data_IF_903444236495
#
_entry.id   IF_903444236495
#
_cell.length_a   1.000
_cell.length_b   1.000
_cell.length_c   1.000
_cell.angle_alpha   90.00
_cell.angle_beta   90.00
_cell.angle_gamma   90.00
#
_symmetry.space_group_name_H-M   'P 1'
#
loop_
_entity.id
_entity.type
_entity.pdbx_description
1 polymer ?
#
# COMPACT_ATOMS: atom_id res chain seq x y z
N UNK A 1 17.73 -7.76 -3.48
CA UNK A 1 16.68 -7.67 -2.32
C UNK A 1 14.89 -6.84 -2.85
N UNK A 2 13.81 -7.66 -2.00
CA UNK A 2 12.94 -7.13 -3.11
C UNK A 2 12.44 -6.21 -1.76
N UNK A 3 11.14 -5.57 -2.08
CA UNK A 3 10.46 -4.64 -0.80
C UNK A 3 9.60 -5.75 -0.03
N UNK A 4 9.09 -7.03 -0.48
CA UNK A 4 8.82 -7.96 0.56
C UNK A 4 9.79 -7.92 1.63
N UNK A 5 10.96 -8.44 0.97
CA UNK A 5 11.81 -8.91 2.14
C UNK A 5 12.39 -8.15 2.69
N UNK A 6 12.32 -7.06 2.66
CA UNK A 6 13.18 -5.52 3.56
C UNK A 6 11.82 -5.47 4.46
N UNK A 7 10.62 -5.40 4.00
CA UNK A 7 9.75 -5.11 4.83
C UNK A 7 9.54 -6.10 5.87
N UNK A 8 9.62 -7.42 5.60
CA UNK A 8 9.28 -8.42 6.47
C UNK A 8 10.42 -8.70 7.32
N UNK A 9 11.56 -8.08 6.97
CA UNK A 9 13.04 -8.09 8.10
C UNK A 9 12.58 -7.09 8.86
N UNK A 10 11.88 -5.58 8.78
CA UNK A 10 11.77 -4.52 9.19
C UNK A 10 11.34 -4.36 10.54
N UNK A 11 9.89 -5.46 9.85
CA UNK A 11 8.88 -5.89 10.97
C UNK A 11 9.02 -6.73 12.06
N UNK A 12 10.00 -8.31 11.48
CA UNK A 12 10.99 -8.83 12.68
C UNK A 12 12.02 -8.37 13.56
N UNK A 13 12.45 -7.10 13.09
CA UNK A 13 13.75 -6.54 13.72
C UNK A 13 13.10 -5.77 14.82
N UNK A 14 11.90 -5.05 14.62
CA UNK A 14 11.40 -4.36 15.25
C UNK A 14 10.76 -4.84 16.88
N UNK A 15 10.45 -6.21 16.51
CA UNK A 15 9.78 -7.10 17.50
C UNK A 15 11.58 -7.86 18.18
N UNK A 16 12.21 -7.89 17.50
CA UNK A 16 13.50 -8.52 18.34
C UNK A 16 13.21 -9.60 17.86
N UNK A 17 12.82 -10.49 16.53
CA UNK A 17 13.13 -11.45 16.12
C UNK A 17 13.69 -11.58 15.01
N UNK A 18 14.13 -12.83 14.55
CA UNK A 18 14.61 -13.55 13.97
C UNK A 18 14.25 -14.94 12.92
N UNK A 19 13.42 -15.56 13.19
CA UNK A 19 12.88 -16.19 11.76
C UNK A 19 13.27 -15.88 10.54
N UNK A 20 13.65 -16.87 9.72
CA UNK A 20 13.43 -17.74 8.64
C UNK A 20 11.85 -17.09 8.03
N UNK A 21 11.22 -16.25 6.74
CA UNK A 21 10.67 -16.25 5.81
C UNK A 21 10.55 -16.81 4.82
N UNK A 22 9.69 -17.35 3.76
CA UNK A 22 9.74 -17.63 2.46
C UNK A 22 8.76 -17.08 1.76
N UNK A 23 8.48 -16.43 0.62
CA UNK A 23 7.26 -15.39 -0.38
C UNK A 23 7.80 -16.21 -2.16
N UNK A 24 6.85 -15.33 -2.67
CA UNK A 24 7.35 -15.85 -4.05
C UNK A 24 6.45 -14.18 -4.37
N UNK A 25 7.57 -13.50 -5.51
CA UNK A 25 7.49 -12.59 -6.05
C UNK A 25 6.20 -12.19 -6.77
N UNK A 26 5.56 -13.24 -7.30
CA UNK A 26 4.16 -12.95 -8.07
C UNK A 26 3.09 -12.81 -7.21
N UNK A 27 3.08 -13.24 -5.90
CA UNK A 27 2.11 -13.50 -4.96
C UNK A 27 1.98 -12.72 -4.12
N UNK A 28 1.33 -12.43 -3.17
CA UNK A 28 1.39 -11.34 -2.69
C UNK A 28 1.30 -11.66 -1.15
N UNK A 29 1.65 -13.00 -0.83
CA UNK A 29 1.87 -14.18 0.21
C UNK A 29 3.45 -13.79 0.83
N UNK A 30 3.46 -13.83 2.13
CA UNK A 30 4.57 -14.40 2.71
C UNK A 30 4.42 -15.21 3.91
N UNK A 31 5.63 -16.33 4.25
CA UNK A 31 5.34 -17.33 4.97
C UNK A 31 6.11 -16.78 5.62
N UNK A 32 5.65 -16.51 7.20
CA UNK A 32 6.95 -16.95 8.28
C UNK A 32 6.46 -17.45 9.64
N UNK A 33 7.15 -18.41 9.67
CA UNK A 33 6.89 -19.59 10.48
C UNK A 33 6.14 -19.85 11.02
N UNK A 34 5.66 -20.88 9.21
CA UNK A 34 4.03 -21.68 8.83
C UNK A 34 3.34 -20.66 9.12
N UNK A 35 2.82 -19.34 9.43
CA UNK A 35 2.06 -18.44 9.07
C UNK A 35 1.87 -17.70 7.94
N UNK A 36 1.14 -18.50 7.43
CA UNK A 36 0.88 -17.42 5.70
C UNK A 36 0.03 -15.88 6.06
N UNK A 37 0.57 -14.50 5.60
CA UNK A 37 0.39 -13.32 5.31
C UNK A 37 -0.04 -12.88 4.20
N UNK A 38 -0.47 -11.89 3.96
CA UNK A 38 -0.77 -11.29 2.77
C UNK A 38 -0.12 -10.01 3.18
N UNK A 39 1.33 -9.94 2.48
CA UNK A 39 2.50 -8.99 2.77
C UNK A 39 2.75 -9.18 4.25
N UNK A 40 4.04 -8.25 4.63
CA UNK A 40 4.37 -7.95 6.07
C UNK A 40 4.80 -6.49 6.41
N UNK A 41 3.76 -5.91 6.80
CA UNK A 41 4.35 -4.17 6.93
C UNK A 41 5.14 -3.73 8.43
N UNK A 42 6.11 -3.19 8.73
CA UNK A 42 6.16 -3.18 9.96
C UNK A 42 5.67 -2.11 11.00
N UNK A 43 5.22 -2.15 11.77
CA UNK A 43 4.04 -1.84 12.75
C UNK A 43 4.90 0.03 12.98
N UNK A 44 5.15 0.21 12.95
CA UNK A 44 6.33 1.99 12.53
C UNK A 44 5.38 2.12 11.36
N UNK A 45 5.14 1.89 10.63
CA UNK A 45 4.82 2.82 9.36
C UNK A 45 3.03 2.88 9.91
N UNK A 46 2.42 2.50 10.87
CA UNK A 46 1.01 2.60 11.41
C UNK A 46 0.89 4.06 12.32
N UNK A 47 1.11 5.07 11.74
CA UNK A 47 0.67 6.15 12.31
C UNK A 47 -0.14 6.49 12.56
N UNK A 48 -0.89 7.43 13.54
CA UNK A 48 -2.13 8.14 13.88
C UNK A 48 -2.24 8.55 12.66
N UNK A 49 -3.65 8.59 11.75
CA UNK A 49 -4.77 8.84 10.80
C UNK A 49 -5.12 10.51 11.06
N UNK A 50 -5.44 11.24 10.42
CA UNK A 50 -5.67 12.87 10.01
C UNK A 50 -6.64 12.70 8.96
N UNK A 51 -7.91 12.98 9.36
CA UNK A 51 -8.87 13.20 7.93
C UNK A 51 -8.94 14.88 7.59
N UNK A 52 -7.97 15.47 8.35
CA UNK A 52 -8.00 16.73 7.34
C UNK A 52 -6.67 16.47 6.42
N UNK A 53 -7.37 16.20 5.06
CA UNK A 53 -6.32 15.87 3.91
C UNK A 53 -6.42 16.64 2.53
N UNK A 54 -4.94 17.49 2.63
CA UNK A 54 -5.11 19.12 1.57
C UNK A 54 -5.14 18.15 0.31
N UNK A 55 -4.60 16.78 -0.35
CA UNK A 55 -4.45 16.43 -1.76
C UNK A 55 -5.75 15.83 -1.95
N UNK A 56 -6.39 15.59 -2.71
CA UNK A 56 -7.57 14.97 -3.23
C UNK A 56 -7.19 13.83 -3.10
N UNK A 57 -6.35 13.27 -4.43
CA UNK A 57 -5.74 11.96 -5.13
C UNK A 57 -4.11 12.35 -5.26
N UNK A 58 -3.30 11.02 -5.40
CA UNK A 58 -1.79 11.00 -5.55
C UNK A 58 -1.67 9.90 -5.56
N UNK A 59 -0.53 9.59 -6.82
CA UNK A 59 -0.57 8.98 -7.62
C UNK A 59 1.51 9.55 -7.63
N UNK A 60 2.50 8.70 -6.66
CA UNK A 60 3.69 8.69 -7.13
C UNK A 60 4.12 7.63 -7.60
N UNK A 61 4.92 8.00 -8.90
CA UNK A 61 5.42 6.51 -9.49
C UNK A 61 5.89 6.64 -10.75
N UNK A 62 6.73 5.65 -11.19
CA UNK A 62 6.45 5.37 -12.70
C UNK A 62 5.54 5.69 -13.51
N UNK A 63 5.43 6.31 -14.57
CA UNK A 63 4.94 6.73 -15.33
C UNK A 63 4.77 5.90 -16.74
N UNK A 64 3.73 5.46 -17.07
CA UNK A 64 3.85 3.99 -18.36
C UNK A 64 2.66 4.82 -19.11
N UNK A 65 2.73 4.28 -20.16
CA UNK A 65 1.25 4.85 -21.41
C UNK A 65 -0.16 3.87 -20.66
N UNK A 66 0.12 2.44 -20.00
CA UNK A 66 -1.28 2.34 -19.58
C UNK A 66 -1.67 3.02 -18.24
N UNK A 67 -0.46 3.52 -17.50
CA UNK A 67 -0.54 3.97 -16.13
C UNK A 67 -1.44 5.13 -16.27
N UNK A 68 -0.60 5.69 -17.43
CA UNK A 68 -1.36 7.36 -17.64
C UNK A 68 -2.69 7.37 -18.16
N UNK A 69 -3.29 6.22 -19.13
CA UNK A 69 -4.54 6.21 -19.32
C UNK A 69 -5.53 5.74 -17.76
N UNK A 70 -5.29 4.98 -17.45
CA UNK A 70 -5.80 4.89 -16.31
C UNK A 70 -6.09 6.22 -14.97
N UNK A 71 -4.79 6.52 -14.80
CA UNK A 71 -5.11 7.83 -14.13
C UNK A 71 -5.51 9.20 -14.76
N UNK A 72 -5.82 9.36 -15.80
CA UNK A 72 -6.86 10.16 -16.65
C UNK A 72 -8.36 9.78 -16.31
N UNK A 73 -8.38 8.61 -15.98
CA UNK A 73 -10.02 8.35 -15.38
C UNK A 73 -10.15 8.91 -14.28
N UNK A 74 -9.13 8.65 -12.97
CA UNK A 74 -9.57 8.68 -11.66
C UNK A 74 -8.61 10.46 -11.72
N UNK A 75 -8.73 11.44 -12.45
CA UNK A 75 -9.13 12.80 -12.35
C UNK A 75 -10.06 13.74 -11.51
N UNK A 76 -9.70 14.75 -11.21
CA UNK A 76 -8.45 15.21 -10.75
C UNK A 76 -7.30 14.63 -9.74
N UNK A 77 -6.29 14.47 -10.33
CA UNK A 77 -5.27 13.04 -9.54
C UNK A 77 -3.98 14.14 -9.42
N UNK A 78 -2.86 14.46 -8.65
CA UNK A 78 -1.71 15.18 -8.48
C UNK A 78 -0.99 14.10 -9.05
N UNK A 79 0.09 14.18 -9.65
CA UNK A 79 0.97 13.24 -10.99
C UNK A 79 2.71 13.32 -9.68
N UNK A 80 3.18 12.23 -9.11
CA UNK A 80 4.53 12.88 -9.29
C UNK A 80 5.30 11.58 -9.58
N UNK A 81 5.89 12.02 -10.65
CA UNK A 81 6.65 11.14 -11.52
C UNK A 81 7.91 10.64 -10.66
N UNK A 82 7.72 9.38 -10.78
CA UNK A 82 9.33 8.61 -9.76
C UNK A 82 10.39 8.54 -10.77
N UNK A 83 11.94 8.88 -10.53
CA UNK A 83 12.96 8.43 -11.23
C UNK A 83 13.22 6.75 -11.33
N UNK A 84 13.65 6.95 -12.92
CA UNK A 84 13.95 5.39 -12.92
C UNK A 84 15.40 5.07 -12.02
N UNK A 85 15.04 4.06 -11.63
CA UNK A 85 16.74 3.32 -10.90
C UNK A 85 16.31 3.45 -9.39
N UNK A 86 15.68 3.56 -9.02
CA UNK A 86 15.58 3.45 -7.23
C UNK A 86 15.10 2.02 -6.97
N UNK A 87 16.28 2.27 -6.08
CA UNK A 87 16.25 0.25 -5.50
C UNK A 87 15.48 0.21 -4.90
N UNK A 88 15.38 -0.63 -3.95
CA UNK A 88 13.98 -1.46 -3.38
C UNK A 88 14.15 -0.77 -1.88
N UNK A 89 15.77 -1.16 -1.69
CA UNK A 89 15.61 -0.25 -0.26
C UNK A 89 15.71 0.99 -0.38
N UNK A 90 15.80 1.51 -1.02
CA UNK A 90 15.30 3.52 -1.42
C UNK A 90 13.62 3.61 -0.97
N UNK A 91 12.96 2.63 -2.20
CA UNK A 91 11.32 3.10 -2.63
C UNK A 91 10.69 2.28 -0.89
N UNK A 92 11.08 1.33 -0.09
CA UNK A 92 10.84 0.99 1.05
C UNK A 92 10.70 1.73 2.52
N UNK A 93 11.83 2.70 2.03
CA UNK A 93 12.59 3.46 3.01
C UNK A 93 12.25 4.56 2.60
N UNK A 94 11.80 5.21 1.50
CA UNK A 94 11.01 6.68 1.08
C UNK A 94 10.22 7.34 2.15
N UNK A 95 10.27 8.16 3.12
CA UNK A 95 9.79 8.73 4.22
C UNK A 95 9.00 10.05 3.27
N UNK A 96 9.45 10.86 2.50
CA UNK A 96 8.72 11.19 1.42
C UNK A 96 6.91 10.93 1.12
N UNK A 97 7.59 9.40 0.22
CA UNK A 97 6.44 9.33 -0.50
C UNK A 97 5.44 8.74 0.93
N UNK A 98 5.43 8.55 1.89
CA UNK A 98 4.41 8.15 3.13
C UNK A 98 4.07 8.94 3.66
N UNK A 99 4.67 10.51 3.84
CA UNK A 99 3.71 11.47 4.21
C UNK A 99 3.21 12.02 3.51
N UNK A 100 3.36 11.93 2.08
CA UNK A 100 2.48 12.47 0.87
C UNK A 100 1.35 11.84 0.66
N UNK A 101 1.59 10.54 1.21
CA UNK A 101 -0.13 9.63 1.02
C UNK A 101 -0.40 10.13 2.45
N UNK A 102 -0.31 9.82 3.14
CA UNK A 102 -1.03 10.47 4.34
C UNK A 102 -2.05 12.15 4.39
N UNK A 103 -1.32 12.92 3.29
CA UNK A 103 -2.12 13.92 2.75
C UNK A 103 -3.59 13.61 2.12
N UNK A 104 -3.28 12.76 1.29
CA UNK A 104 -4.26 12.44 0.45
C UNK A 104 -5.09 11.61 0.85
N UNK A 105 -6.35 11.97 -0.02
CA UNK A 105 -7.83 11.52 0.52
C UNK A 105 -8.15 10.38 -0.52
N UNK A 106 -7.34 10.18 -1.33
CA UNK A 106 -7.77 8.83 -2.25
C UNK A 106 -6.21 8.81 -2.92
N UNK A 107 -6.14 7.55 -3.28
CA UNK A 107 -5.09 6.68 -3.82
C UNK A 107 -5.36 5.79 -5.06
N UNK A 108 -5.29 6.31 -6.61
CA UNK A 108 -4.89 5.19 -7.52
C UNK A 108 -4.20 4.44 -7.47
N UNK A 109 -4.52 3.67 -7.76
CA UNK A 109 -3.43 2.59 -7.88
C UNK A 109 -3.38 1.53 -9.06
N UNK A 110 -3.21 1.55 -10.11
CA UNK A 110 -3.07 1.27 -11.51
C UNK A 110 -2.09 -0.05 -11.09
N UNK A 111 -2.46 -0.91 -12.08
CA UNK A 111 -1.75 -2.46 -12.21
C UNK A 111 -0.51 -1.81 -12.12
N UNK A 112 0.45 -2.92 -12.19
CA UNK A 112 2.15 -3.33 -12.52
C UNK A 112 2.17 -4.03 -12.89
N UNK A 113 3.37 -5.07 -12.94
CA UNK A 113 3.46 -5.80 -13.40
C UNK A 113 2.48 -6.97 -13.32
N UNK A 114 1.56 -7.05 -11.87
CA UNK A 114 0.82 -7.89 -11.25
C UNK A 114 -0.71 -7.21 -11.43
N UNK A 115 -1.75 -7.56 -11.29
CA UNK A 115 -2.93 -6.79 -10.91
C UNK A 115 -2.98 -6.22 -9.48
N UNK A 116 -2.70 -6.72 -8.56
CA UNK A 116 -2.33 -6.14 -7.41
C UNK A 116 -0.79 -5.44 -6.91
N UNK A 117 -1.21 -4.58 -6.38
CA UNK A 117 0.25 -3.47 -5.58
C UNK A 117 0.26 -3.24 -4.86
N UNK A 118 1.55 -3.00 -4.43
CA UNK A 118 1.84 -2.42 -2.75
C UNK A 118 1.26 -1.10 -2.28
N UNK A 119 0.82 -0.32 -3.56
CA UNK A 119 0.43 0.92 -3.06
C UNK A 119 -1.08 0.70 -2.85
N UNK A 120 -2.10 -0.42 -2.72
CA UNK A 120 -3.43 -0.48 -2.39
C UNK A 120 -3.13 -0.29 -0.84
N UNK A 121 -2.14 -1.18 -0.46
CA UNK A 121 -1.78 -1.74 1.07
C UNK A 121 -1.60 0.06 1.81
N UNK A 122 -0.26 -0.20 1.08
CA UNK A 122 0.53 1.64 1.59
C UNK A 122 -0.68 2.56 1.83
N UNK A 123 -1.78 2.31 1.09
CA UNK A 123 -2.76 3.56 0.85
C UNK A 123 -3.71 3.18 2.18
N UNK A 124 -3.72 2.30 2.34
CA UNK A 124 -4.59 1.94 3.67
C UNK A 124 -3.80 1.81 4.76
N UNK A 125 -2.55 2.04 4.87
CA UNK A 125 -1.93 2.40 5.97
C UNK A 125 -1.99 3.29 6.39
N UNK A 126 -1.87 4.66 5.07
CA UNK A 126 -2.07 5.52 5.44
C UNK A 126 -2.99 7.00 5.68
N UNK A 127 -4.21 5.79 5.44
CA UNK A 127 -5.51 6.55 5.51
C UNK A 127 -6.16 6.92 4.17
N UNK A 128 -6.06 6.91 3.07
CA UNK A 128 -6.26 6.92 1.41
C UNK A 128 -6.99 6.06 1.25
N UNK A 129 -8.02 5.70 -0.15
CA UNK A 129 -8.65 5.20 -0.41
C UNK A 129 -8.52 4.85 -1.49
N UNK A 130 -8.26 3.51 -1.83
CA UNK A 130 -7.99 2.70 -2.84
C UNK A 130 -8.30 3.44 -4.52
N UNK A 131 -8.20 3.60 -5.60
CA UNK A 131 -9.12 3.39 -6.35
C UNK A 131 -8.16 2.02 -7.33
N UNK A 132 -8.80 1.41 -7.67
CA UNK A 132 -8.44 0.11 -8.41
C UNK A 132 -8.39 0.19 -9.55
N UNK A 133 -7.84 -0.23 -10.68
CA UNK A 133 -7.89 -0.48 -12.17
C UNK A 133 -8.68 -1.85 -12.14
N UNK A 134 -7.70 -3.22 -12.02
CA UNK A 134 -8.63 -4.38 -11.80
C UNK A 134 -8.43 -4.68 -10.11
N UNK A 135 -9.47 -5.61 -9.83
CA UNK A 135 -9.86 -6.40 -8.76
C UNK A 135 -8.95 -7.38 -8.94
N UNK A 136 -7.53 -7.87 -7.85
CA UNK A 136 -7.17 -8.87 -6.95
C UNK A 136 -7.76 -9.50 -6.04
N UNK A 137 -7.67 -11.18 -5.58
CA UNK A 137 -8.29 -11.45 -4.75
C UNK A 137 -7.86 -10.94 -3.41
N UNK A 138 -6.79 -10.60 -2.94
CA UNK A 138 -6.08 -10.02 -1.72
C UNK A 138 -6.59 -8.85 -1.77
N UNK A 139 -7.15 -7.99 -2.41
CA UNK A 139 -8.27 -6.67 -2.28
C UNK A 139 -9.43 -7.15 -1.28
N UNK A 140 -9.82 -8.32 -1.70
CA UNK A 140 -11.33 -8.88 -0.85
C UNK A 140 -11.22 -8.29 0.49
N UNK A 141 -12.67 -8.13 0.88
CA UNK A 141 -13.10 -7.10 2.26
C UNK A 141 -12.44 -5.77 2.05
N UNK A 142 -11.70 -5.33 1.61
CA UNK A 142 -11.27 -4.25 1.63
C UNK A 142 -12.28 -2.67 0.88
N UNK A 143 -12.32 -1.60 1.73
CA UNK A 143 -13.34 -0.70 0.87
C UNK A 143 -12.28 0.19 -0.26
N UNK A 144 -12.77 0.25 -1.02
CA UNK A 144 -11.94 0.88 -2.59
C UNK A 144 -13.01 1.70 -3.48
N UNK A 145 -12.66 2.35 -4.56
CA UNK A 145 -13.14 2.67 -5.54
C UNK A 145 -12.74 2.10 -6.65
N UNK A 146 -13.58 2.18 -8.04
CA UNK A 146 -13.31 2.07 -9.16
C UNK A 146 -13.22 3.89 -9.93
N UNK A 147 -12.87 3.08 -11.34
CA UNK A 147 -11.79 4.80 -11.79
C UNK A 147 -13.38 5.15 -12.80
N UNK A 148 -14.73 4.54 -12.79
CA UNK A 148 -15.72 5.36 -13.32
C UNK A 148 -16.43 5.42 -11.88
N UNK A 149 -16.62 4.98 -10.61
CA UNK A 149 -17.25 5.78 -9.69
C UNK A 149 -17.05 7.17 -9.05
N UNK A 150 -17.81 7.59 -8.81
CA UNK A 150 -17.26 9.15 -8.15
C UNK A 150 -16.78 8.70 -6.70
N UNK A 151 -16.07 9.04 -6.28
CA UNK A 151 -15.03 8.82 -4.96
C UNK A 151 -15.68 9.70 -4.17
N UNK A 152 -16.10 9.37 -2.39
CA UNK A 152 -16.45 10.09 -1.64
C UNK A 152 -15.14 9.65 0.10
N UNK A 153 -14.47 10.85 0.36
CA UNK A 153 -13.94 10.20 1.24
C UNK A 153 -14.30 10.18 2.63
N UNK A 154 -14.80 8.85 2.76
CA UNK A 154 -15.18 8.35 4.01
C UNK A 154 -14.37 7.69 5.32
N UNK A 155 -14.33 8.81 6.01
CA UNK A 155 -13.98 7.93 7.68
C UNK A 155 -13.94 6.39 7.75
N UNK A 156 -15.04 5.86 8.00
CA UNK A 156 -15.51 4.98 8.07
C UNK A 156 -15.27 3.58 7.19
N UNK A 157 -14.72 4.23 6.06
CA UNK A 157 -14.06 3.28 4.72
C UNK A 157 -12.61 2.94 5.35
N UNK A 158 -11.96 4.41 5.71
CA UNK A 158 -10.42 4.51 6.26
C UNK A 158 -9.98 4.06 7.10
N UNK A 159 -11.11 3.99 8.63
CA UNK A 159 -11.09 2.68 9.80
C UNK A 159 -11.21 1.53 9.87
N UNK A 160 -11.93 0.98 8.96
CA UNK A 160 -12.04 -0.57 8.06
C UNK A 160 -10.90 -1.00 7.36
N UNK A 161 -10.47 -0.69 6.23
CA UNK A 161 -9.32 -0.58 5.88
C UNK A 161 -7.93 -0.71 6.83
N UNK A 162 -8.03 0.03 7.44
CA UNK A 162 -6.48 0.54 8.24
C UNK A 162 -6.81 -0.45 9.21
N UNK A 163 -7.96 -1.05 10.02
CA UNK A 163 -8.17 -2.51 10.98
C UNK A 163 -7.55 -3.20 10.42
N UNK A 164 -8.12 -3.78 8.90
CA UNK A 164 -7.92 -4.93 8.48
C UNK A 164 -6.26 -5.21 7.88
N UNK A 165 -5.92 -4.22 7.65
CA UNK A 165 -3.96 -3.94 7.15
C UNK A 165 -3.55 -4.40 8.75
N UNK A 166 -3.71 -3.99 9.87
CA UNK A 166 -3.48 -4.01 10.80
C UNK A 166 -3.68 -5.42 11.05
N UNK A 167 -4.66 -5.84 11.27
CA UNK A 167 -4.73 -7.05 11.93
C UNK A 167 -4.22 -8.36 11.20
N UNK A 168 -4.18 -8.26 9.69
CA UNK A 168 -4.01 -9.31 8.67
C UNK A 168 -2.31 -9.40 7.89
N UNK A 169 -1.69 -7.66 7.85
CA UNK A 169 -0.34 -7.78 7.06
C UNK A 169 0.82 -7.50 8.54
N UNK A 170 0.30 -7.24 9.37
CA UNK A 170 1.57 -7.14 10.51
C UNK A 170 1.63 -8.34 11.39
N UNK A 171 3.18 -9.01 11.44
CA UNK A 171 3.19 -10.14 12.50
C UNK A 171 2.74 -9.58 14.09
N UNK A 172 2.35 -11.18 14.51
CA UNK A 172 1.64 -10.92 15.64
C UNK A 172 2.59 -10.45 16.86
N UNK A 173 2.11 -9.81 18.14
CA UNK A 173 3.04 -9.53 18.95
C UNK A 173 3.58 -10.37 19.76
N UNK A 174 4.81 -10.53 19.89
CA UNK A 174 4.78 -11.86 20.52
C UNK A 174 4.35 -11.59 22.26
N UNK A 175 4.22 -12.30 22.89
CA UNK A 175 3.32 -12.31 24.40
C UNK A 175 4.27 -12.69 25.20
#
# INVERSE_FOLDING_TARGET
MTIQEIRTRQALTEQGRNESFTFDHSTPWVDVSGKRYTLVFPRSLFLPIDFDRPIESLFIGKMTPSRETFLKKCAPCTIVPSMRGRDEQTKANDTSYWEAMRMAKFAPCPNGDFAWTYRFFEACICGAIPIIEDFAECYSGFKFYRADETPVYREDWVKHNRMKVEREMTLDKVK
#
